data_IF_356952387707
#
_entry.id   IF_356952387707
#
_cell.length_a   1.000
_cell.length_b   1.000
_cell.length_c   1.000
_cell.angle_alpha   90.00
_cell.angle_beta   90.00
_cell.angle_gamma   90.00
#
_symmetry.space_group_name_H-M   'P 1'
#
loop_
_entity.id
_entity.type
_entity.pdbx_description
1 polymer ?
#
# COMPACT_ATOMS: atom_id res chain seq x y z
N UNK A 1 -6.24 -56.78 13.29
CA UNK A 1 -5.12 -56.33 12.23
C UNK A 1 -4.69 -55.50 13.37
N UNK A 2 -3.61 -55.84 13.92
CA UNK A 2 -2.30 -55.11 14.56
C UNK A 2 -2.00 -53.83 14.54
N UNK A 3 -2.32 -52.50 15.10
CA UNK A 3 -1.68 -51.47 14.68
C UNK A 3 -0.27 -51.60 15.11
N UNK A 4 0.61 -51.88 13.62
CA UNK A 4 2.07 -51.75 13.90
C UNK A 4 2.58 -50.13 14.16
N UNK A 5 2.59 -49.99 15.64
CA UNK A 5 3.34 -48.48 15.74
C UNK A 5 3.81 -48.22 14.94
N UNK A 6 4.27 -46.93 14.08
CA UNK A 6 4.95 -46.43 13.44
C UNK A 6 6.57 -46.68 13.57
N UNK A 7 7.47 -47.19 13.01
CA UNK A 7 8.48 -47.69 13.33
C UNK A 7 9.68 -46.55 13.59
N UNK A 8 10.22 -46.91 14.26
CA UNK A 8 11.23 -45.27 15.07
C UNK A 8 12.00 -44.59 14.06
N UNK A 9 12.17 -43.94 13.98
CA UNK A 9 12.76 -43.46 12.29
C UNK A 9 14.27 -43.14 12.91
N UNK A 10 15.35 -43.27 12.58
CA UNK A 10 17.10 -43.79 12.76
C UNK A 10 17.12 -42.15 12.62
N UNK A 11 18.06 -42.01 14.07
CA UNK A 11 19.15 -40.70 13.92
C UNK A 11 19.69 -40.07 12.78
N UNK A 12 19.92 -39.50 12.44
CA UNK A 12 20.93 -38.69 11.70
C UNK A 12 22.40 -38.61 11.53
N UNK A 13 22.92 -39.31 10.69
CA UNK A 13 24.33 -39.73 10.81
C UNK A 13 24.84 -38.34 10.16
N UNK A 14 24.40 -37.47 9.63
CA UNK A 14 25.21 -36.28 8.55
C UNK A 14 24.68 -35.08 9.08
N UNK A 15 23.95 -34.65 9.73
CA UNK A 15 22.77 -33.75 10.21
C UNK A 15 21.77 -32.98 9.00
N UNK A 16 21.52 -34.35 8.35
CA UNK A 16 20.45 -34.55 6.89
C UNK A 16 18.98 -34.68 8.11
N UNK A 17 18.01 -34.36 7.76
CA UNK A 17 16.38 -35.04 8.57
C UNK A 17 15.95 -34.85 7.34
N UNK A 18 14.68 -34.93 7.53
CA UNK A 18 13.04 -34.82 6.98
C UNK A 18 12.96 -35.59 5.76
N UNK A 19 11.94 -35.05 4.88
CA UNK A 19 11.56 -35.57 3.71
C UNK A 19 11.89 -34.13 2.72
N UNK A 20 11.72 -32.92 3.39
CA UNK A 20 11.62 -31.63 2.25
C UNK A 20 12.68 -30.73 2.85
N UNK A 21 12.95 -30.06 1.84
CA UNK A 21 14.56 -29.33 1.23
C UNK A 21 15.65 -30.23 1.07
N UNK A 22 16.73 -29.23 0.99
CA UNK A 22 17.77 -29.61 -0.05
C UNK A 22 18.32 -30.82 0.89
N UNK A 23 18.59 -30.90 2.31
CA UNK A 23 19.06 -32.01 3.23
C UNK A 23 17.78 -33.25 2.85
N UNK A 24 16.72 -33.20 2.55
CA UNK A 24 15.39 -33.99 2.80
C UNK A 24 15.78 -35.02 1.93
N UNK A 25 15.71 -36.26 2.22
CA UNK A 25 15.76 -38.00 1.83
C UNK A 25 14.93 -38.59 1.58
N UNK A 26 14.94 -39.60 1.14
CA UNK A 26 14.41 -40.84 1.32
C UNK A 26 14.42 -41.01 2.63
N UNK A 27 15.30 -41.34 3.41
CA UNK A 27 15.42 -42.32 5.00
C UNK A 27 15.14 -41.55 5.83
N UNK A 28 14.58 -40.28 5.42
CA UNK A 28 13.70 -39.16 6.49
C UNK A 28 13.72 -39.11 7.90
N UNK A 29 15.34 -39.17 8.20
CA UNK A 29 16.41 -38.92 9.34
C UNK A 29 15.26 -37.91 10.34
N UNK A 30 15.63 -38.60 11.45
CA UNK A 30 15.50 -37.75 12.75
C UNK A 30 16.78 -37.45 13.04
N UNK A 31 16.47 -36.09 13.78
CA UNK A 31 17.81 -35.00 14.36
C UNK A 31 18.17 -35.83 15.71
N UNK A 32 19.61 -35.70 16.02
CA UNK A 32 20.10 -36.03 17.35
C UNK A 32 19.76 -34.88 18.45
N UNK A 33 20.17 -35.51 19.92
CA UNK A 33 19.41 -34.53 20.61
C UNK A 33 19.70 -33.41 21.04
N UNK A 34 21.36 -33.02 20.41
CA UNK A 34 22.16 -31.91 20.49
C UNK A 34 21.81 -30.53 19.62
N UNK A 35 21.28 -31.21 18.37
CA UNK A 35 20.46 -30.87 17.18
C UNK A 35 19.50 -30.89 17.06
N UNK A 36 17.91 -30.83 17.86
CA UNK A 36 17.15 -31.55 17.86
C UNK A 36 15.78 -31.54 17.05
N UNK A 37 15.87 -30.02 16.04
CA UNK A 37 15.35 -29.76 15.30
C UNK A 37 15.34 -29.83 13.52
N UNK A 38 14.53 -30.03 13.08
CA UNK A 38 14.49 -30.61 11.72
C UNK A 38 14.10 -29.13 10.90
N UNK A 39 15.03 -28.63 10.57
CA UNK A 39 14.96 -26.91 9.81
C UNK A 39 14.05 -27.11 7.96
N UNK A 40 13.14 -26.79 7.74
CA UNK A 40 12.23 -26.54 6.54
C UNK A 40 13.08 -27.24 5.09
N UNK A 41 14.87 -26.28 5.07
CA UNK A 41 15.51 -27.19 4.22
C UNK A 41 16.30 -28.52 4.81
N UNK A 42 15.92 -29.30 5.42
CA UNK A 42 16.20 -30.64 5.89
C UNK A 42 17.35 -30.75 6.69
N UNK A 43 17.74 -29.95 7.35
CA UNK A 43 18.96 -29.72 8.06
C UNK A 43 18.77 -29.54 9.73
N UNK A 44 19.29 -30.43 10.59
CA UNK A 44 19.70 -30.39 11.67
C UNK A 44 20.10 -28.83 12.35
N UNK A 45 19.33 -28.26 13.62
CA UNK A 45 19.46 -27.70 14.56
C UNK A 45 19.06 -26.95 16.08
N UNK A 46 19.46 -26.24 16.60
CA UNK A 46 18.95 -26.02 17.98
C UNK A 46 18.83 -24.66 17.56
N UNK A 47 19.48 -23.58 16.62
CA UNK A 47 18.34 -22.83 17.02
C UNK A 47 16.70 -21.78 16.59
N UNK A 48 16.79 -20.94 16.38
CA UNK A 48 15.11 -20.91 15.82
C UNK A 48 14.70 -20.63 14.42
N UNK A 49 15.73 -20.69 13.69
CA UNK A 49 15.70 -20.70 12.42
C UNK A 49 15.56 -22.23 12.15
N UNK A 50 15.44 -23.33 12.99
CA UNK A 50 15.30 -24.75 12.55
C UNK A 50 14.42 -25.27 13.63
N UNK A 51 14.65 -24.34 14.60
CA UNK A 51 13.47 -25.54 15.99
C UNK A 51 12.01 -24.66 15.66
N UNK A 52 11.96 -23.26 15.08
CA UNK A 52 10.19 -22.66 15.31
C UNK A 52 9.90 -23.16 14.20
N UNK A 53 7.96 -23.36 14.40
CA UNK A 53 7.40 -23.77 13.60
C UNK A 53 7.10 -23.43 12.37
N UNK A 54 6.90 -21.73 12.34
CA UNK A 54 6.76 -20.69 11.33
C UNK A 54 8.24 -21.00 10.60
N UNK A 55 9.37 -21.01 11.18
CA UNK A 55 10.58 -20.97 10.40
C UNK A 55 10.50 -22.04 9.73
N UNK A 56 9.27 -23.19 9.51
CA UNK A 56 9.23 -24.40 9.01
C UNK A 56 10.05 -25.51 9.07
N UNK A 57 10.15 -25.90 10.63
CA UNK A 57 10.77 -26.55 11.32
C UNK A 57 9.35 -28.02 11.10
N UNK A 58 10.14 -28.96 10.58
CA UNK A 58 9.35 -30.57 10.11
C UNK A 58 9.34 -31.29 11.65
N UNK A 59 7.81 -31.24 12.04
CA UNK A 59 7.24 -31.79 13.59
C UNK A 59 7.44 -33.25 13.25
N UNK A 60 7.42 -34.05 12.08
CA UNK A 60 7.75 -35.03 12.23
C UNK A 60 8.71 -35.98 12.39
N UNK A 61 9.85 -35.12 12.10
CA UNK A 61 11.70 -35.31 12.17
C UNK A 61 12.86 -34.59 13.21
N UNK A 62 11.51 -33.77 13.94
CA UNK A 62 12.40 -33.01 14.93
C UNK A 62 11.31 -32.37 15.65
N UNK A 63 12.16 -31.77 16.90
CA UNK A 63 11.02 -31.39 18.19
C UNK A 63 11.13 -29.78 17.75
N UNK A 64 9.81 -29.24 17.27
CA UNK A 64 9.45 -28.36 16.83
C UNK A 64 8.76 -27.15 17.88
N UNK A 65 9.17 -26.14 18.18
CA UNK A 65 8.49 -25.45 19.20
C UNK A 65 7.75 -23.87 18.52
N UNK A 66 6.62 -23.60 18.83
CA UNK A 66 6.01 -22.85 18.74
C UNK A 66 6.56 -21.35 18.90
N UNK A 67 6.89 -19.88 18.49
CA UNK A 67 6.86 -18.76 18.66
C UNK A 67 6.76 -18.43 19.81
N UNK A 68 7.61 -17.86 21.07
CA UNK A 68 6.94 -17.03 22.31
C UNK A 68 6.57 -15.97 21.78
N UNK A 69 5.86 -14.55 22.32
CA UNK A 69 5.79 -13.12 22.39
C UNK A 69 7.40 -13.19 22.98
N UNK A 70 7.72 -12.12 22.23
CA UNK A 70 9.41 -11.50 21.90
C UNK A 70 10.45 -12.51 20.94
N UNK A 71 10.06 -13.39 21.12
CA UNK A 71 11.14 -14.38 20.15
C UNK A 71 11.85 -13.65 19.01
N UNK A 72 12.87 -13.26 18.44
CA UNK A 72 13.50 -13.13 17.56
C UNK A 72 12.95 -13.68 16.45
N UNK A 73 12.19 -12.91 15.73
CA UNK A 73 12.12 -13.39 14.06
C UNK A 73 13.12 -14.08 13.38
N UNK A 74 13.22 -14.88 12.23
CA UNK A 74 13.63 -15.55 11.29
C UNK A 74 13.71 -15.03 10.40
N UNK A 75 12.66 -14.46 9.62
CA UNK A 75 12.62 -14.17 8.20
C UNK A 75 12.97 -13.07 8.04
N UNK A 76 13.38 -11.93 8.87
CA UNK A 76 13.34 -10.11 8.56
C UNK A 76 12.50 -9.60 8.90
N UNK A 77 10.92 -10.00 8.73
CA UNK A 77 9.82 -9.74 9.50
C UNK A 77 9.73 -9.10 10.83
N UNK A 78 8.89 -8.63 11.30
CA UNK A 78 8.37 -8.16 12.29
C UNK A 78 6.93 -8.11 12.53
N UNK A 79 6.20 -8.40 13.58
CA UNK A 79 4.41 -7.78 13.34
C UNK A 79 3.66 -9.07 13.30
N UNK A 80 2.47 -8.63 13.45
CA UNK A 80 1.57 -9.98 13.02
C UNK A 80 1.62 -9.70 11.56
N UNK A 81 1.01 -11.06 10.82
CA UNK A 81 0.10 -11.72 9.62
C UNK A 81 -0.31 -12.29 10.01
N UNK A 82 -1.47 -12.25 9.88
CA UNK A 82 -3.09 -13.05 10.41
C UNK A 82 -3.03 -14.38 9.97
N UNK A 83 -2.71 -15.00 11.35
CA UNK A 83 -3.26 -16.55 11.92
C UNK A 83 -2.27 -16.64 12.94
N UNK A 84 -2.61 -16.73 14.00
CA UNK A 84 -1.89 -16.92 15.06
C UNK A 84 -0.45 -16.22 15.71
N UNK A 85 -0.40 -15.44 16.76
CA UNK A 85 0.19 -15.31 17.73
C UNK A 85 1.24 -15.50 17.92
N UNK A 86 2.19 -14.29 17.95
CA UNK A 86 3.88 -15.03 17.89
C UNK A 86 4.19 -13.65 18.59
N UNK A 87 4.31 -12.30 18.18
CA UNK A 87 4.97 -11.51 18.57
C UNK A 87 6.22 -11.51 18.36
N UNK A 88 6.96 -11.32 16.93
CA UNK A 88 8.29 -11.42 16.27
C UNK A 88 8.45 -10.12 16.93
N UNK A 89 9.84 -9.71 17.59
CA UNK A 89 10.90 -9.05 17.78
C UNK A 89 11.77 -8.70 16.59
N UNK A 90 12.56 -7.43 16.84
CA UNK A 90 13.62 -6.89 16.31
C UNK A 90 14.55 -7.53 16.86
N UNK A 91 15.85 -8.27 16.30
CA UNK A 91 17.34 -7.92 16.80
C UNK A 91 17.78 -6.52 17.06
N UNK A 92 18.97 -6.64 18.20
CA UNK A 92 19.77 -5.45 18.39
C UNK A 92 20.69 -4.91 16.82
N UNK A 93 20.76 -5.89 15.88
CA UNK A 93 21.20 -5.21 14.87
C UNK A 93 20.53 -4.61 13.67
N UNK A 94 19.29 -4.82 13.73
CA UNK A 94 18.07 -4.69 12.83
C UNK A 94 16.95 -4.17 13.80
N UNK A 95 17.20 -2.58 14.48
CA UNK A 95 16.41 -2.56 15.90
C UNK A 95 15.05 -2.01 15.61
N UNK A 96 14.71 -1.78 14.44
CA UNK A 96 13.40 -1.25 14.11
C UNK A 96 12.41 -2.22 13.14
N UNK A 97 11.16 -2.25 13.62
CA UNK A 97 10.10 -2.61 13.23
C UNK A 97 9.17 -1.79 12.29
N UNK A 98 9.24 -1.73 11.47
CA UNK A 98 8.40 -0.89 10.50
C UNK A 98 6.71 -0.53 10.46
N UNK A 99 5.94 0.02 10.18
CA UNK A 99 4.81 -0.24 10.53
C UNK A 99 4.12 0.19 8.91
N UNK A 100 4.93 0.75 7.93
CA UNK A 100 4.38 0.82 6.66
C UNK A 100 5.72 0.49 5.76
N UNK A 101 5.94 -0.92 5.28
CA UNK A 101 6.64 -0.59 4.02
C UNK A 101 6.04 -1.34 2.60
N UNK A 102 5.67 -0.21 1.97
CA UNK A 102 5.52 -0.76 0.80
C UNK A 102 6.88 -1.74 -0.39
N UNK A 103 7.01 -2.81 0.53
CA UNK A 103 7.89 -3.40 -0.87
C UNK A 103 7.03 -2.74 -2.33
N UNK A 104 7.90 -2.95 -3.40
CA UNK A 104 7.41 -2.82 -4.91
C UNK A 104 5.96 -3.71 -5.26
N UNK A 105 5.69 -4.53 -4.40
CA UNK A 105 4.18 -5.25 -5.06
C UNK A 105 2.96 -5.35 -3.46
N UNK A 106 2.63 -3.97 -3.11
CA UNK A 106 1.20 -4.13 -2.53
C UNK A 106 1.25 -4.95 -1.24
N UNK A 107 0.97 -4.09 -0.16
CA UNK A 107 1.27 -4.18 1.44
C UNK A 107 2.37 -4.93 1.75
N UNK A 108 3.07 -4.59 2.86
CA UNK A 108 3.11 -5.01 4.46
C UNK A 108 3.74 -4.24 5.60
N UNK A 109 2.91 -3.64 6.60
CA UNK A 109 3.74 -3.33 7.48
C UNK A 109 4.57 -4.60 8.17
N UNK A 110 5.80 -4.28 9.07
CA UNK A 110 6.18 -5.17 9.72
C UNK A 110 7.76 -5.80 9.18
N UNK A 111 8.68 -4.87 8.76
CA UNK A 111 10.03 -5.84 8.63
C UNK A 111 10.57 -5.02 9.02
N UNK A 112 12.13 -5.75 9.53
CA UNK A 112 13.11 -5.50 10.38
C UNK A 112 14.10 -4.54 9.40
N UNK A 113 14.81 -3.37 10.31
CA UNK A 113 15.52 -2.61 9.61
C UNK A 113 16.23 -1.91 10.55
N UNK A 114 17.15 -0.69 10.27
CA UNK A 114 17.79 0.20 10.85
C UNK A 114 18.20 1.52 10.56
N UNK A 115 17.12 2.15 9.01
CA UNK A 115 17.47 2.86 8.85
C UNK A 115 16.19 3.79 8.97
N UNK A 116 15.73 5.41 8.55
CA UNK A 116 15.08 5.91 9.12
C UNK A 116 13.05 5.85 8.32
N UNK A 117 13.48 4.93 7.59
CA UNK A 117 11.83 4.44 6.68
C UNK A 117 11.53 3.07 7.55
N UNK A 118 12.79 2.74 8.60
CA UNK A 118 12.31 1.34 9.51
C UNK A 118 11.73 1.56 10.99
N UNK A 119 12.93 3.11 11.48
CA UNK A 119 13.26 3.43 12.59
C UNK A 119 12.55 4.39 13.14
N UNK A 120 11.62 5.39 12.05
CA UNK A 120 11.14 6.71 12.83
C UNK A 120 9.79 6.34 12.88
N UNK A 121 9.30 7.16 13.48
CA UNK A 121 7.88 7.08 14.33
C UNK A 121 7.20 7.63 13.04
N UNK A 122 7.27 8.78 12.15
CA UNK A 122 6.56 8.87 11.51
C UNK A 122 6.37 7.89 10.04
N UNK A 123 7.05 6.98 10.23
CA UNK A 123 7.10 5.93 8.66
C UNK A 123 6.08 4.76 9.73
N UNK A 124 5.97 4.91 10.77
CA UNK A 124 4.77 3.70 11.67
C UNK A 124 5.29 3.12 11.98
N UNK A 125 6.76 3.20 12.47
CA UNK A 125 7.42 2.12 13.45
C UNK A 125 6.93 1.14 15.21
N UNK A 126 7.37 0.40 14.85
CA UNK A 126 5.89 -0.60 15.51
C UNK A 126 6.90 -0.26 16.71
N UNK A 127 6.83 0.54 18.01
CA UNK A 127 7.72 0.59 19.61
C UNK A 127 7.48 -0.95 20.08
N UNK A 128 6.46 -1.81 20.09
CA UNK A 128 6.03 -2.97 20.75
C UNK A 128 6.86 -4.41 19.98
N UNK A 129 7.35 -4.12 19.52
CA UNK A 129 8.31 -5.12 18.33
C UNK A 129 9.26 -4.51 17.82
N UNK A 130 10.29 -3.49 17.90
CA UNK A 130 11.46 -3.47 17.80
C UNK A 130 11.72 -1.83 18.87
N UNK A 131 13.08 -1.06 18.38
CA UNK A 131 13.35 0.29 19.02
C UNK A 131 13.40 1.22 18.20
N UNK A 132 12.47 2.41 17.98
CA UNK A 132 11.72 3.55 17.48
C UNK A 132 12.74 4.33 17.37
N UNK A 133 12.33 5.46 16.64
CA UNK A 133 13.31 6.88 16.94
C UNK A 133 12.56 7.39 17.82
N UNK A 134 13.47 8.15 18.43
CA UNK A 134 12.46 9.18 19.65
C UNK A 134 12.10 10.55 18.96
N UNK A 135 11.07 10.70 18.77
CA UNK A 135 10.48 11.63 17.88
C UNK A 135 11.60 13.29 17.87
N UNK A 136 11.98 13.01 17.07
CA UNK A 136 13.54 13.84 17.10
C UNK A 136 13.20 15.59 17.44
N UNK A 137 13.84 15.74 18.40
CA UNK A 137 13.89 17.09 18.43
C UNK A 137 14.90 17.81 18.02
N UNK A 138 14.48 18.40 17.03
CA UNK A 138 15.28 19.31 15.83
C UNK A 138 14.74 21.41 16.47
N UNK A 139 15.58 21.40 17.41
CA UNK A 139 15.69 22.72 18.04
C UNK A 139 17.00 23.63 16.93
N UNK A 140 15.84 24.43 15.76
CA UNK A 140 16.11 25.96 15.36
C UNK A 140 15.25 26.88 14.89
N UNK A 141 14.49 27.52 15.72
CA UNK A 141 14.03 28.70 15.32
C UNK A 141 13.61 28.97 13.97
N UNK A 142 12.20 29.20 14.22
CA UNK A 142 11.49 30.19 13.56
C UNK A 142 10.12 29.52 12.34
N UNK A 143 9.33 29.85 13.43
CA UNK A 143 7.94 29.59 12.70
C UNK A 143 6.83 28.26 13.24
N UNK A 144 5.82 28.20 13.77
CA UNK A 144 5.24 26.98 14.51
C UNK A 144 4.40 26.68 13.33
N UNK A 145 4.96 25.60 12.23
CA UNK A 145 4.39 25.05 11.08
C UNK A 145 3.65 23.76 11.50
N UNK A 146 1.92 23.92 11.69
CA UNK A 146 1.72 22.08 11.26
C UNK A 146 1.90 21.44 10.66
N UNK A 147 2.36 19.85 11.66
CA UNK A 147 2.66 18.60 10.68
C UNK A 147 1.86 18.47 9.58
N UNK A 148 3.25 18.43 8.53
CA UNK A 148 2.27 17.99 6.88
C UNK A 148 2.65 19.26 6.02
N UNK A 149 3.54 20.31 6.09
CA UNK A 149 3.16 21.59 5.81
C UNK A 149 4.74 21.38 4.95
N UNK A 150 5.04 21.36 3.54
CA UNK A 150 6.44 21.62 3.01
C UNK A 150 7.05 22.87 3.67
N UNK A 151 8.34 22.96 4.09
CA UNK A 151 9.63 23.96 4.37
C UNK A 151 10.55 24.58 3.63
N UNK A 152 10.46 23.55 2.26
CA UNK A 152 11.32 23.64 1.21
C UNK A 152 10.93 23.83 -0.58
N UNK A 153 9.59 24.31 -0.36
CA UNK A 153 8.82 24.13 -1.74
C UNK A 153 8.37 22.86 -2.49
N UNK A 154 9.08 21.53 -1.52
CA UNK A 154 9.06 20.27 -2.08
C UNK A 154 7.44 19.76 -1.46
N UNK A 155 6.77 18.71 -2.62
CA UNK A 155 5.76 18.16 -2.09
C UNK A 155 5.53 17.00 -2.59
N UNK A 156 4.81 15.73 -2.37
CA UNK A 156 4.93 14.69 -2.62
C UNK A 156 5.00 13.83 -1.45
N UNK A 157 4.74 12.54 -1.63
CA UNK A 157 5.13 11.30 -1.15
C UNK A 157 6.23 11.61 -0.65
N UNK A 158 6.33 11.49 0.86
CA UNK A 158 7.33 11.82 2.09
C UNK A 158 7.93 13.46 2.01
N UNK A 159 7.59 14.11 1.31
CA UNK A 159 8.56 15.36 1.12
C UNK A 159 7.47 16.24 1.77
N UNK A 160 6.01 16.04 1.82
CA UNK A 160 5.12 16.73 2.36
C UNK A 160 4.14 17.53 1.50
N UNK A 161 2.94 18.42 2.11
CA UNK A 161 1.93 18.88 1.80
C UNK A 161 2.16 20.42 1.40
N UNK A 162 1.57 20.82 0.19
CA UNK A 162 1.78 22.58 0.10
C UNK A 162 1.06 23.30 1.03
N UNK A 163 1.65 24.69 1.02
CA UNK A 163 0.27 25.46 1.45
C UNK A 163 -1.29 25.19 1.15
N UNK A 164 -2.12 25.85 2.14
CA UNK A 164 -3.29 25.78 1.64
C UNK A 164 -4.10 26.22 0.73
N UNK A 165 -3.12 27.26 -0.12
CA UNK A 165 -3.25 27.86 -1.06
C UNK A 165 -2.42 27.30 -2.64
N UNK A 166 -1.94 26.39 -2.26
CA UNK A 166 -0.98 25.53 -3.28
C UNK A 166 -0.88 24.34 -3.95
N UNK A 167 -1.00 24.04 -4.92
CA UNK A 167 -0.58 22.66 -5.80
C UNK A 167 0.21 21.93 -5.77
N UNK A 168 0.65 21.05 -5.22
CA UNK A 168 1.71 20.12 -6.18
C UNK A 168 1.74 19.63 -7.38
N UNK A 169 2.56 19.95 -8.04
CA UNK A 169 3.04 19.19 -8.94
C UNK A 169 3.26 18.06 -9.36
N UNK A 170 3.41 17.34 -10.58
CA UNK A 170 3.75 16.17 -10.72
C UNK A 170 4.94 15.71 -10.52
N UNK A 171 6.00 16.94 -10.69
CA UNK A 171 7.60 17.05 -10.58
C UNK A 171 7.78 16.90 -9.01
N UNK A 172 6.06 17.01 -7.91
CA UNK A 172 6.74 17.14 -6.71
C UNK A 172 7.28 18.91 -6.00
N UNK A 173 6.80 19.92 -6.39
CA UNK A 173 7.22 21.20 -6.10
C UNK A 173 5.41 21.45 -5.91
N UNK A 174 5.80 22.64 -5.08
CA UNK A 174 4.27 23.62 -4.35
C UNK A 174 4.50 24.65 -5.32
N UNK A 175 3.07 25.00 -6.14
CA UNK A 175 3.39 26.40 -6.89
C UNK A 175 1.59 26.31 -6.91
N UNK A 176 1.42 27.55 -7.71
CA UNK A 176 -0.07 28.16 -8.34
C UNK A 176 -0.31 28.25 -9.45
N UNK A 177 0.45 27.80 -10.23
CA UNK A 177 0.14 28.15 -12.22
C UNK A 177 -0.63 27.08 -12.10
N UNK A 178 -0.91 26.57 -13.80
CA UNK A 178 -1.47 25.60 -14.47
C UNK A 178 -1.21 24.34 -13.92
N UNK A 179 0.42 24.68 -14.63
CA UNK A 179 1.51 23.19 -14.75
C UNK A 179 1.38 22.20 -13.38
N UNK A 180 1.18 23.49 -12.00
CA UNK A 180 0.93 22.98 -11.25
C UNK A 180 -0.24 22.34 -10.49
N UNK A 181 -1.13 22.88 -10.76
CA UNK A 181 -3.08 22.90 -10.29
C UNK A 181 -3.27 21.86 -11.48
N UNK A 182 -3.38 21.81 -12.64
CA UNK A 182 -4.00 20.98 -13.49
C UNK A 182 -3.81 19.48 -12.89
N UNK A 183 -5.44 18.71 -13.29
CA UNK A 183 -5.68 17.89 -13.10
C UNK A 183 -5.22 16.52 -14.43
N UNK A 184 -5.13 15.57 -14.33
CA UNK A 184 -4.82 15.01 -13.48
C UNK A 184 -2.68 14.73 -12.96
N UNK A 185 -2.48 15.77 -13.27
CA UNK A 185 -1.29 15.75 -13.09
C UNK A 185 -0.89 16.31 -11.54
N UNK A 186 -1.47 17.44 -10.99
CA UNK A 186 -1.66 17.70 -9.28
C UNK A 186 -1.98 16.72 -8.19
N UNK A 187 -0.91 16.45 -7.81
CA UNK A 187 -0.98 15.46 -6.63
C UNK A 187 -1.94 15.88 -5.04
N UNK A 188 -3.25 15.35 -5.62
CA UNK A 188 -4.44 15.96 -4.85
C UNK A 188 -4.17 15.66 -3.40
N UNK A 189 -3.31 14.58 -2.98
CA UNK A 189 -3.23 14.74 -1.47
C UNK A 189 -2.18 15.41 -0.77
N UNK A 190 -1.50 16.21 -1.42
CA UNK A 190 -0.30 17.00 -1.63
C UNK A 190 -0.47 17.94 -1.57
N UNK A 191 -1.10 18.49 -2.23
CA UNK A 191 -1.68 19.75 -2.92
C UNK A 191 -3.05 20.63 -2.53
N UNK A 192 -3.30 21.09 -1.76
CA UNK A 192 -4.71 21.52 -1.10
C UNK A 192 -5.51 22.20 -2.19
N UNK A 193 -4.78 22.81 -2.82
CA UNK A 193 -5.16 23.77 -4.02
C UNK A 193 -5.61 23.19 -5.58
N UNK A 194 -5.11 22.04 -5.29
CA UNK A 194 -5.34 21.13 -6.58
C UNK A 194 -6.70 21.41 -7.25
N UNK A 195 -6.90 21.30 -8.78
CA UNK A 195 -8.56 21.28 -9.17
C UNK A 195 -9.27 20.67 -8.45
N UNK A 196 -8.46 18.99 -8.58
CA UNK A 196 -9.23 17.97 -7.75
C UNK A 196 -10.05 18.03 -6.74
N UNK A 197 -9.10 18.84 -5.71
CA UNK A 197 -10.00 19.06 -4.60
C UNK A 197 -10.84 20.56 -4.59
N UNK A 198 -11.16 21.20 -5.38
CA UNK A 198 -12.38 22.07 -5.62
C UNK A 198 -13.63 21.55 -5.55
N UNK A 199 -14.44 21.71 -4.32
CA UNK A 199 -15.91 21.56 -4.30
C UNK A 199 -16.43 21.75 -4.19
N UNK A 200 -17.60 22.34 -6.30
CA UNK A 200 -18.35 22.99 -6.27
C UNK A 200 -19.52 22.82 -5.28
N UNK A 201 -19.79 23.92 -5.31
CA UNK A 201 -21.25 24.72 -3.95
C UNK A 201 -22.14 23.41 -4.08
N UNK A 202 -22.59 23.22 -3.47
CA UNK A 202 -24.20 22.46 -3.36
C UNK A 202 -24.09 20.76 -2.32
N UNK A 203 -24.86 20.50 -2.49
CA UNK A 203 -25.42 18.97 -1.64
C UNK A 203 -24.03 18.30 -1.85
N UNK A 204 -23.22 17.60 -1.03
CA UNK A 204 -22.71 16.11 -1.18
C UNK A 204 -23.21 14.96 -1.94
N UNK A 205 -22.90 14.33 -3.00
CA UNK A 205 -24.04 13.40 -3.76
C UNK A 205 -23.02 11.49 -3.28
N UNK A 206 -21.87 12.12 -2.63
CA UNK A 206 -21.38 10.63 -2.11
C UNK A 206 -22.12 9.80 -1.81
N UNK A 207 -23.50 10.09 -0.96
CA UNK A 207 -24.36 8.66 -1.04
C UNK A 207 -25.38 8.50 -1.64
N UNK A 208 -25.41 9.11 -2.92
CA UNK A 208 -26.52 9.03 -4.03
C UNK A 208 -25.95 8.22 -4.72
N UNK A 209 -27.02 6.88 -4.34
CA UNK A 209 -27.03 5.71 -5.33
C UNK A 209 -26.44 6.21 -7.04
N UNK A 210 -25.96 5.27 -7.41
CA UNK A 210 -24.86 5.17 -8.73
C UNK A 210 -25.24 3.43 -9.01
N UNK A 211 -26.58 2.95 -9.34
CA UNK A 211 -26.84 1.55 -10.29
C UNK A 211 -26.16 1.43 -10.99
N UNK A 212 -25.52 0.23 -11.12
CA UNK A 212 -24.80 -0.30 -12.47
C UNK A 212 -25.87 -0.84 -13.44
N UNK A 213 -25.92 -0.18 -14.60
CA UNK A 213 -26.55 -0.36 -15.62
C UNK A 213 -26.38 -1.52 -16.48
N UNK A 214 -27.48 -2.30 -16.44
CA UNK A 214 -26.76 -3.50 -17.90
C UNK A 214 -25.52 -4.05 -17.75
N UNK A 215 -24.59 -4.57 -18.75
CA UNK A 215 -23.58 -5.12 -19.10
C UNK A 215 -22.35 -4.52 -19.21
N UNK A 216 -22.46 -3.13 -18.60
CA UNK A 216 -21.44 -2.12 -19.11
C UNK A 216 -20.40 -2.40 -18.13
N UNK A 217 -19.46 -1.77 -18.58
CA UNK A 217 -18.17 -2.05 -18.00
C UNK A 217 -17.73 -0.78 -17.16
N UNK A 218 -17.11 -1.18 -15.84
CA UNK A 218 -17.21 -0.26 -14.67
C UNK A 218 -15.85 0.18 -14.08
N UNK A 219 -14.84 1.20 -14.09
CA UNK A 219 -13.97 1.19 -12.86
C UNK A 219 -12.36 0.72 -13.74
N UNK A 220 -12.46 0.20 -14.53
CA UNK A 220 -11.43 -0.94 -14.75
C UNK A 220 -10.50 -1.02 -16.17
N UNK A 221 -11.17 -0.13 -17.25
CA UNK A 221 -10.54 -0.21 -18.42
C UNK A 221 -10.50 1.37 -19.02
N UNK A 222 -9.21 2.43 -18.95
CA UNK A 222 -9.41 3.42 -19.40
C UNK A 222 -9.68 3.49 -21.10
N UNK A 223 -10.34 4.59 -21.59
CA UNK A 223 -10.75 4.26 -23.20
C UNK A 223 -9.57 5.24 -23.43
N UNK A 224 -8.42 4.98 -23.83
CA UNK A 224 -7.50 5.84 -24.72
C UNK A 224 -7.45 5.88 -26.28
N UNK A 225 -8.58 5.04 -26.85
CA UNK A 225 -7.90 5.01 -28.09
C UNK A 225 -9.45 4.25 -29.00
N UNK A 226 -9.86 4.95 -29.76
CA UNK A 226 -11.33 4.23 -30.94
C UNK A 226 -10.68 3.51 -31.47
N UNK A 227 -11.10 1.74 -31.08
CA UNK A 227 -10.80 1.49 -32.31
C UNK A 227 -11.78 1.07 -33.70
N UNK A 228 -12.59 1.35 -34.24
CA UNK A 228 -13.00 2.20 -34.71
C UNK A 228 -13.34 3.40 -35.47
N UNK A 229 -13.22 3.79 -36.60
CA UNK A 229 -13.50 4.99 -37.46
C UNK A 229 -14.56 5.25 -37.25
N UNK A 230 -14.90 6.78 -36.83
CA UNK A 230 -16.06 7.37 -36.51
C UNK A 230 -16.93 7.03 -34.96
N UNK A 231 -15.78 6.47 -34.58
CA UNK A 231 -16.44 6.62 -32.82
C UNK A 231 -16.05 7.87 -32.05
N UNK A 232 -16.84 7.86 -31.08
CA UNK A 232 -17.07 8.62 -30.00
C UNK A 232 -16.92 7.95 -28.73
N UNK A 233 -15.95 8.17 -27.64
CA UNK A 233 -15.86 8.39 -26.52
C UNK A 233 -16.20 9.53 -25.77
N UNK A 234 -17.26 9.46 -24.56
CA UNK A 234 -17.89 10.52 -23.97
C UNK A 234 -17.47 10.21 -22.66
N UNK A 235 -16.56 11.09 -22.18
CA UNK A 235 -16.00 10.94 -20.44
C UNK A 235 -16.65 12.43 -19.88
N UNK A 236 -17.30 11.96 -18.75
CA UNK A 236 -18.02 12.73 -18.01
C UNK A 236 -16.78 13.76 -17.09
N UNK A 237 -15.75 13.73 -17.25
CA UNK A 237 -14.73 14.71 -16.91
C UNK A 237 -13.96 15.67 -17.46
N UNK A 238 -14.40 15.82 -18.77
CA UNK A 238 -14.06 16.66 -19.69
C UNK A 238 -15.13 17.60 -19.90
N UNK A 239 -16.01 17.79 -19.20
CA UNK A 239 -17.48 18.91 -19.29
C UNK A 239 -17.85 19.00 -20.55
N UNK A 240 -18.56 19.63 -21.09
CA UNK A 240 -18.78 20.40 -22.35
C UNK A 240 -17.36 21.20 -23.10
N UNK A 241 -17.21 21.35 -24.58
CA UNK A 241 -16.33 21.63 -25.20
C UNK A 241 -17.38 22.24 -26.43
N UNK A 242 -16.21 22.93 -27.28
CA UNK A 242 -17.15 23.03 -28.50
C UNK A 242 -17.72 22.43 -29.44
N UNK A 243 -17.97 21.26 -29.42
CA UNK A 243 -18.53 20.48 -30.20
C UNK A 243 -19.64 19.93 -29.34
N UNK A 244 -19.35 20.13 -27.90
CA UNK A 244 -20.69 19.44 -27.09
C UNK A 244 -22.38 19.93 -27.75
N UNK A 245 -22.68 20.71 -28.35
CA UNK A 245 -23.87 21.62 -29.07
C UNK A 245 -24.03 20.40 -30.64
N UNK A 246 -23.43 19.95 -30.85
CA UNK A 246 -23.26 19.46 -32.00
C UNK A 246 -23.64 18.02 -31.98
N UNK A 247 -22.80 17.38 -30.57
CA UNK A 247 -22.64 15.96 -30.49
C UNK A 247 -24.17 15.80 -29.44
N UNK A 248 -25.09 16.87 -28.83
CA UNK A 248 -26.08 17.16 -28.48
C UNK A 248 -27.33 16.67 -29.59
N UNK A 249 -26.88 17.86 -30.46
CA UNK A 249 -28.11 17.20 -31.43
C UNK A 249 -28.63 15.87 -32.56
N UNK A 250 -27.33 15.10 -32.22
CA UNK A 250 -27.32 13.93 -32.89
C UNK A 250 -27.58 12.80 -32.34
N UNK A 251 -27.37 12.81 -31.06
CA UNK A 251 -27.80 11.55 -30.48
C UNK A 251 -29.20 12.28 -29.28
N UNK A 252 -29.81 13.06 -29.65
CA UNK A 252 -30.94 12.94 -28.63
C UNK A 252 -31.13 12.68 -27.27
N UNK A 253 -29.53 13.24 -26.52
CA UNK A 253 -29.28 13.07 -25.63
C UNK A 253 -29.56 14.30 -24.47
N UNK A 254 -30.05 13.64 -23.24
CA UNK A 254 -30.44 14.22 -22.22
C UNK A 254 -29.37 14.29 -20.74
N UNK A 255 -28.53 15.28 -21.38
CA UNK A 255 -27.39 15.28 -20.04
C UNK A 255 -27.99 15.31 -19.01
N UNK A 256 -28.12 14.28 -17.89
CA UNK A 256 -28.22 14.33 -16.20
C UNK A 256 -26.83 14.71 -15.85
N UNK A 257 -26.62 16.33 -15.97
CA UNK A 257 -25.60 16.38 -15.65
C UNK A 257 -25.48 16.36 -14.14
N UNK A 258 -24.14 15.81 -13.72
CA UNK A 258 -24.04 15.99 -11.93
C UNK A 258 -23.14 17.08 -11.92
N UNK A 259 -23.08 17.82 -11.05
CA UNK A 259 -21.83 19.08 -10.63
C UNK A 259 -20.52 18.43 -10.99
N UNK A 260 -19.82 19.08 -11.40
CA UNK A 260 -18.47 18.68 -12.01
C UNK A 260 -17.65 19.90 -11.61
N UNK A 261 -16.14 19.90 -10.59
CA UNK A 261 -15.72 20.67 -10.55
C UNK A 261 -14.45 21.68 -11.28
N UNK A 262 -13.53 22.71 -11.52
CA UNK A 262 -12.67 22.88 -12.56
C UNK A 262 -12.59 22.01 -13.81
N UNK A 263 -13.10 21.94 -15.28
CA UNK A 263 -13.17 20.71 -16.13
C UNK A 263 -11.83 22.04 -16.93
N UNK A 264 -10.11 21.88 -16.52
CA UNK A 264 -9.07 22.37 -17.40
C UNK A 264 -9.25 23.51 -17.43
N UNK A 265 -9.84 24.50 -16.67
CA UNK A 265 -9.57 26.26 -16.75
C UNK A 265 -10.89 26.24 -17.02
N UNK A 266 -11.92 25.50 -17.28
CA UNK A 266 -13.19 26.17 -18.10
C UNK A 266 -13.96 26.48 -17.03
N UNK A 267 -14.15 26.46 -15.36
CA UNK A 267 -14.38 26.44 -14.43
C UNK A 267 -15.30 26.02 -13.88
N UNK A 268 -16.49 25.64 -12.86
CA UNK A 268 -17.16 24.55 -12.55
C UNK A 268 -18.80 24.85 -13.64
N UNK A 269 -19.22 23.42 -13.75
CA UNK A 269 -20.15 23.32 -14.98
C UNK A 269 -21.49 24.23 -14.53
N UNK A 270 -21.97 23.82 -13.28
CA UNK A 270 -22.81 24.54 -12.59
C UNK A 270 -22.62 26.17 -12.38
N UNK A 271 -22.00 26.43 -13.02
CA UNK A 271 -21.24 28.19 -12.58
C UNK A 271 -22.58 28.84 -13.83
N UNK A 272 -23.35 29.38 -13.18
CA UNK A 272 -24.49 30.18 -13.60
C UNK A 272 -23.79 31.27 -14.45
N UNK A 273 -22.49 31.77 -14.48
CA UNK A 273 -21.94 32.91 -14.97
C UNK A 273 -20.98 32.56 -16.50
N UNK A 274 -21.02 31.12 -16.01
CA UNK A 274 -20.77 30.58 -17.48
C UNK A 274 -21.48 29.96 -18.95
N UNK A 275 -21.10 30.00 -20.07
CA UNK A 275 -22.26 29.21 -20.81
C UNK A 275 -22.39 28.05 -20.80
N UNK A 276 -22.16 27.19 -20.04
CA UNK A 276 -22.16 25.81 -19.75
C UNK A 276 -23.63 25.50 -19.16
N UNK A 277 -24.17 26.03 -18.53
CA UNK A 277 -25.80 25.66 -17.97
C UNK A 277 -26.61 25.73 -18.79
N UNK A 278 -26.69 26.45 -20.20
CA UNK A 278 -27.63 26.75 -20.88
C UNK A 278 -27.02 25.53 -22.11
N UNK A 279 -26.11 25.01 -22.05
CA UNK A 279 -25.73 23.79 -22.60
C UNK A 279 -26.31 22.06 -22.46
N UNK A 280 -26.55 22.49 -20.96
CA UNK A 280 -26.26 21.17 -20.53
C UNK A 280 -28.20 20.96 -19.89
N UNK A 281 -28.91 21.85 -20.39
CA UNK A 281 -30.46 21.40 -19.73
C UNK A 281 -31.41 20.55 -20.93
#
# INVERSE_FOLDING_TARGET
RADRAPAKRAVSPDNTCGSNGTGGGADNYTCPSDLPCCSINGLCGSTNDYCLTTAGCQSGFGNCTAPAAGTISPDETCVLISSGIAGYVCSTADACCSGKHTATNGADSGWRGSDTDYCSVSAGCQSAYGICDASDNSTTTGGKATPGTSTNGQCGSNLGTCASNECCSLAGFCGVTEDYCNSPDCQVNYGPACDANKIPSGTNTSSTPRDELGSVLYGSARVYDCSQTRDMALTFDDGPFIYTSHIKYYLELRFLGTKTNNISDKGAIDNASLAWPALIK
#
